data_IF_340367623865
#
_entry.id   IF_340367623865
#
_cell.length_a   1.000
_cell.length_b   1.000
_cell.length_c   1.000
_cell.angle_alpha   90.00
_cell.angle_beta   90.00
_cell.angle_gamma   90.00
#
_symmetry.space_group_name_H-M   'P 1'
#
loop_
_entity.id
_entity.type
_entity.pdbx_description
1 polymer ?
#
# COMPACT_ATOMS: atom_id res chain seq x y z
N UNK A 1 -2.87 -2.83 18.72
CA UNK A 1 -3.21 -2.68 17.75
C UNK A 1 -3.59 -3.90 16.58
N UNK A 2 -5.11 -4.14 15.99
CA UNK A 2 -5.42 -5.07 15.48
C UNK A 2 -5.67 -4.74 13.74
N UNK A 3 -4.68 -5.08 12.89
CA UNK A 3 -5.35 -5.03 11.43
C UNK A 3 -6.73 -5.62 11.52
N UNK A 4 -7.35 -4.69 11.43
CA UNK A 4 -9.62 -5.20 11.65
C UNK A 4 -9.52 -4.40 10.19
N UNK A 5 -10.22 -5.21 9.71
CA UNK A 5 -11.14 -4.77 8.44
C UNK A 5 -12.10 -4.31 9.17
N UNK A 6 -12.30 -3.09 8.68
CA UNK A 6 -13.89 -2.44 9.13
C UNK A 6 -14.80 -3.23 8.49
N UNK A 7 -15.59 -4.13 9.41
CA UNK A 7 -16.71 -5.23 9.12
C UNK A 7 -17.70 -4.20 8.18
N UNK A 8 -17.94 -2.86 8.36
CA UNK A 8 -19.14 -1.81 7.25
C UNK A 8 -18.08 -1.72 6.08
N UNK A 9 -17.41 -1.78 5.84
CA UNK A 9 -16.71 -1.67 4.57
C UNK A 9 -16.19 -2.41 3.58
N UNK A 10 -15.32 -3.49 4.19
CA UNK A 10 -14.65 -4.45 3.39
C UNK A 10 -14.85 -5.64 3.90
N UNK A 11 -15.62 -6.56 2.65
CA UNK A 11 -15.06 -7.99 3.12
C UNK A 11 -14.03 -8.88 3.23
N UNK A 12 -12.72 -8.31 2.89
CA UNK A 12 -11.36 -8.82 3.08
C UNK A 12 -10.99 -7.31 2.67
N UNK A 13 -9.53 -7.61 3.56
CA UNK A 13 -8.39 -6.41 3.58
C UNK A 13 -7.07 -6.83 3.64
N UNK A 14 -6.05 -6.59 2.19
CA UNK A 14 -5.38 -7.53 1.74
C UNK A 14 -3.90 -6.27 2.29
N UNK A 15 -3.19 -6.46 2.70
CA UNK A 15 -1.56 -6.00 3.20
C UNK A 15 -0.41 -6.34 2.65
N UNK A 16 0.40 -5.56 2.55
CA UNK A 16 1.58 -5.80 1.82
C UNK A 16 2.64 -5.32 2.95
N UNK A 17 3.69 -6.27 3.12
CA UNK A 17 4.74 -6.17 3.69
C UNK A 17 5.76 -6.24 2.87
N UNK A 18 5.97 -5.69 1.49
CA UNK A 18 6.91 -5.69 0.46
C UNK A 18 8.36 -4.11 1.22
N UNK A 19 9.07 -4.78 0.61
CA UNK A 19 10.54 -4.01 1.00
C UNK A 19 10.46 -2.28 1.14
N UNK A 20 9.56 -2.25 0.45
CA UNK A 20 9.13 -0.37 0.30
C UNK A 20 8.26 0.37 1.20
N UNK A 21 7.87 -0.98 2.44
CA UNK A 21 6.34 -0.35 3.00
C UNK A 21 7.39 0.29 4.48
N UNK A 22 6.19 0.29 5.48
CA UNK A 22 6.87 1.23 6.73
C UNK A 22 6.75 -0.08 7.60
N UNK A 23 6.20 -0.94 7.43
CA UNK A 23 5.94 -2.34 8.05
C UNK A 23 6.54 -3.50 6.90
N UNK A 24 7.91 -4.11 6.76
CA UNK A 24 8.34 -5.11 6.04
C UNK A 24 8.86 -6.31 6.69
N UNK A 25 8.61 -6.91 5.33
CA UNK A 25 9.12 -8.31 5.64
C UNK A 25 10.08 -8.77 4.58
N UNK A 26 10.80 -7.91 3.98
CA UNK A 26 10.97 -8.02 2.73
C UNK A 26 10.17 -8.08 1.39
N UNK A 27 9.61 -9.44 1.59
CA UNK A 27 8.36 -9.89 0.93
C UNK A 27 7.57 -10.69 1.78
N UNK A 28 6.61 -10.19 1.21
CA UNK A 28 4.87 -11.03 2.22
C UNK A 28 3.84 -10.12 2.27
N UNK A 29 2.67 -10.52 3.02
CA UNK A 29 1.53 -9.86 3.36
C UNK A 29 0.53 -10.46 4.01
N UNK A 30 -0.32 -10.46 4.47
CA UNK A 30 -1.63 -10.46 5.33
C UNK A 30 -2.97 -10.56 4.36
N UNK A 31 -3.78 -11.61 4.72
CA UNK A 31 -4.97 -11.57 3.94
C UNK A 31 -5.86 -11.61 5.91
N UNK A 32 -7.10 -10.34 5.64
CA UNK A 32 -7.94 -10.65 6.84
C UNK A 32 -8.96 -10.80 6.20
N UNK A 33 -10.26 -11.39 6.82
CA UNK A 33 -11.62 -11.04 6.26
C UNK A 33 -12.45 -11.01 7.42
N UNK A 34 -13.65 -10.59 7.11
CA UNK A 34 -14.97 -10.03 8.15
C UNK A 34 -16.06 -10.36 7.26
N UNK A 35 -16.70 -11.49 6.46
CA UNK A 35 -17.58 -12.19 6.26
C UNK A 35 -19.13 -11.85 6.87
N UNK A 36 -20.18 -11.25 6.20
CA UNK A 36 -21.69 -11.22 6.86
C UNK A 36 -22.04 -13.12 7.46
N UNK A 37 -21.95 -13.38 6.10
CA UNK A 37 -22.25 -15.01 6.41
C UNK A 37 -20.92 -15.98 6.66
N UNK A 38 -19.69 -15.72 7.73
CA UNK A 38 -18.60 -16.28 7.83
C UNK A 38 -18.77 -17.65 8.55
N UNK A 39 -19.90 -17.41 9.23
CA UNK A 39 -19.96 -18.67 10.02
C UNK A 39 -21.46 -19.72 9.34
N UNK A 40 -21.64 -19.19 8.40
CA UNK A 40 -22.68 -19.97 7.72
C UNK A 40 -22.02 -21.40 7.23
N UNK A 41 -22.92 -22.72 6.85
CA UNK A 41 -22.11 -23.64 6.31
C UNK A 41 -22.23 -23.59 4.63
N UNK A 42 -20.74 -24.28 3.75
CA UNK A 42 -20.43 -24.09 2.36
C UNK A 42 -21.57 -25.22 2.13
N UNK A 43 -22.36 -24.87 1.38
CA UNK A 43 -23.74 -25.65 1.01
C UNK A 43 -23.34 -26.39 -0.27
N UNK A 44 -22.14 -26.18 -1.02
CA UNK A 44 -21.58 -26.63 -2.35
C UNK A 44 -20.71 -26.40 -3.19
N UNK A 45 -20.01 -27.48 -3.25
CA UNK A 45 -18.47 -26.83 -4.06
C UNK A 45 -18.08 -25.82 -4.91
N UNK A 46 -17.29 -25.32 -4.71
CA UNK A 46 -16.80 -23.90 -5.33
C UNK A 46 -15.83 -24.47 -6.52
N UNK A 47 -15.34 -23.42 -7.44
CA UNK A 47 -14.30 -23.35 -8.23
C UNK A 47 -13.74 -22.19 -8.69
N UNK A 48 -12.30 -22.51 -8.00
CA UNK A 48 -11.55 -21.37 -8.32
C UNK A 48 -10.24 -21.81 -10.18
N UNK A 49 -10.10 -20.80 -10.70
CA UNK A 49 -9.95 -20.97 -12.32
C UNK A 49 -9.77 -22.60 -12.72
N UNK A 50 -11.13 -22.67 -13.20
CA UNK A 50 -11.82 -23.90 -14.03
C UNK A 50 -11.49 -25.06 -12.57
N UNK A 51 -10.72 -25.20 -11.28
CA UNK A 51 -10.49 -26.07 -11.11
C UNK A 51 -11.38 -26.35 -9.68
N UNK A 52 -12.10 -27.39 -9.67
CA UNK A 52 -12.98 -28.13 -8.38
C UNK A 52 -12.14 -27.54 -7.15
N UNK A 53 -12.72 -26.55 -5.64
CA UNK A 53 -11.96 -26.62 -4.48
C UNK A 53 -13.00 -26.99 -3.73
N UNK A 54 -12.43 -28.73 -3.20
CA UNK A 54 -12.54 -29.87 -2.39
C UNK A 54 -13.37 -29.10 -1.26
N UNK A 55 -13.86 -28.87 -0.53
CA UNK A 55 -15.20 -28.59 0.80
C UNK A 55 -15.34 -29.80 1.27
N UNK A 56 -15.30 -29.13 3.19
CA UNK A 56 -15.33 -30.73 4.04
C UNK A 56 -16.69 -30.49 4.53
N UNK A 57 -17.82 -31.43 4.42
CA UNK A 57 -19.13 -31.21 4.57
C UNK A 57 -19.28 -30.80 6.37
N UNK A 58 -20.34 -29.90 5.97
CA UNK A 58 -20.06 -29.02 7.38
C UNK A 58 -19.71 -28.17 7.61
N UNK A 59 -17.76 -27.46 7.21
CA UNK A 59 -17.62 -26.66 7.30
C UNK A 59 -17.98 -24.89 7.16
N UNK A 60 -18.04 -24.23 8.26
CA UNK A 60 -18.08 -22.97 7.62
C UNK A 60 -17.35 -21.66 6.54
N UNK A 61 -17.82 -20.93 5.78
CA UNK A 61 -17.27 -20.14 4.96
C UNK A 61 -15.83 -19.09 5.98
N UNK A 62 -15.79 -19.48 6.70
CA UNK A 62 -14.38 -18.66 7.74
C UNK A 62 -13.63 -20.05 7.12
N UNK A 63 -13.61 -21.36 7.79
CA UNK A 63 -13.16 -22.22 7.38
C UNK A 63 -12.61 -22.62 6.63
N UNK A 64 -13.37 -22.54 5.84
CA UNK A 64 -13.24 -22.90 3.96
C UNK A 64 -12.19 -21.62 3.65
N UNK A 65 -12.08 -20.23 3.94
CA UNK A 65 -11.54 -19.74 3.45
C UNK A 65 -10.35 -19.45 3.69
N UNK A 66 -10.17 -19.85 5.15
CA UNK A 66 -8.93 -20.20 6.36
C UNK A 66 -8.21 -21.42 5.32
N UNK A 67 -8.88 -22.61 5.35
CA UNK A 67 -8.10 -23.26 4.75
C UNK A 67 -7.55 -23.36 2.99
N UNK A 68 -8.25 -22.42 2.52
CA UNK A 68 -7.94 -22.24 0.65
C UNK A 68 -6.84 -21.20 0.57
N UNK A 69 -6.79 -20.82 2.18
CA UNK A 69 -5.57 -19.74 2.69
C UNK A 69 -3.76 -20.49 2.34
N UNK A 70 -4.25 -21.49 3.22
CA UNK A 70 -3.29 -22.71 3.22
C UNK A 70 -2.97 -23.05 1.83
N UNK A 71 -3.34 -23.56 1.00
CA UNK A 71 -3.74 -24.11 0.01
C UNK A 71 -3.21 -23.30 -0.93
N UNK A 72 -3.43 -22.10 -1.22
CA UNK A 72 -3.04 -21.46 -2.50
C UNK A 72 -1.75 -20.53 -2.61
N UNK A 73 -0.99 -20.49 -1.36
CA UNK A 73 0.16 -20.22 -1.61
C UNK A 73 1.18 -20.93 -1.35
N UNK A 74 0.73 -22.25 -1.50
CA UNK A 74 1.52 -23.96 -1.33
C UNK A 74 1.54 -24.98 -2.70
N UNK A 75 0.98 -24.00 -3.95
CA UNK A 75 1.18 -24.99 -5.01
C UNK A 75 -0.69 -25.90 -4.61
N UNK A 76 -1.09 -25.47 -3.77
CA UNK A 76 -2.54 -26.40 -3.61
C UNK A 76 -1.98 -27.98 -3.12
N UNK A 77 -1.02 -27.63 -2.10
CA UNK A 77 -0.41 -28.64 -1.65
C UNK A 77 -1.63 -29.14 -0.11
N UNK A 78 -1.79 -30.63 -0.25
CA UNK A 78 -2.84 -31.00 1.25
C UNK A 78 -2.23 -31.19 2.29
N UNK A 79 -0.92 -31.27 2.52
CA UNK A 79 0.30 -31.46 3.39
C UNK A 79 1.22 -30.62 3.69
N UNK A 80 1.86 -29.90 4.72
CA UNK A 80 2.66 -28.82 4.77
C UNK A 80 4.10 -29.27 5.56
N UNK A 81 5.32 -29.08 5.37
CA UNK A 81 6.44 -29.74 5.79
C UNK A 81 6.18 -30.22 7.21
N UNK A 82 5.23 -29.73 8.32
CA UNK A 82 4.97 -29.85 10.15
C UNK A 82 4.36 -31.00 10.01
N UNK A 83 3.26 -31.77 8.76
CA UNK A 83 2.51 -32.54 9.01
C UNK A 83 3.16 -33.64 8.11
N UNK A 84 4.43 -33.91 7.56
CA UNK A 84 5.33 -34.61 6.59
C UNK A 84 6.40 -34.88 7.77
N UNK A 85 6.78 -34.14 9.18
CA UNK A 85 7.34 -34.90 10.21
C UNK A 85 7.11 -36.33 10.88
N UNK A 86 5.78 -36.43 10.81
CA UNK A 86 5.49 -38.11 11.41
C UNK A 86 6.02 -39.29 10.90
N UNK A 87 6.29 -39.87 11.05
CA UNK A 87 7.16 -41.24 10.25
C UNK A 87 5.97 -42.17 9.74
N UNK A 88 6.58 -41.73 7.97
CA UNK A 88 5.78 -42.70 7.22
C UNK A 88 5.13 -41.58 6.55
N UNK A 89 4.71 -40.30 6.71
CA UNK A 89 3.82 -39.61 6.28
C UNK A 89 4.68 -38.67 5.07
N UNK A 90 4.72 -39.46 4.05
CA UNK A 90 5.53 -38.92 2.84
C UNK A 90 4.56 -38.38 1.90
N UNK A 91 3.11 -38.92 1.73
CA UNK A 91 2.10 -38.83 0.86
C UNK A 91 1.45 -37.74 0.92
N UNK A 92 1.09 -36.92 -0.27
CA UNK A 92 0.52 -35.52 -0.09
C UNK A 92 -0.05 -35.44 -1.67
N UNK A 93 -1.25 -34.78 -1.92
CA UNK A 93 -2.16 -34.67 -2.99
C UNK A 93 -1.75 -32.95 -3.37
N UNK A 94 -1.70 -32.47 -4.62
CA UNK A 94 -1.98 -31.29 -5.39
C UNK A 94 -3.19 -31.07 -5.78
N UNK A 95 -4.21 -30.53 -4.54
CA UNK A 95 -5.20 -30.30 -5.31
C UNK A 95 -6.02 -29.36 -6.64
N UNK A 96 -4.77 -28.52 -6.66
CA UNK A 96 -5.19 -27.93 -7.35
C UNK A 96 -3.36 -27.09 -8.14
N UNK A 97 -3.59 -26.45 -9.20
CA UNK A 97 -1.98 -26.38 -9.98
C UNK A 97 -2.37 -24.53 -9.25
N UNK A 98 -1.59 -23.96 -8.19
CA UNK A 98 -2.10 -22.96 -7.86
C UNK A 98 -0.46 -22.16 -7.90
N UNK A 99 -0.09 -21.27 -6.86
CA UNK A 99 0.60 -20.43 -6.25
C UNK A 99 1.82 -20.56 -5.53
N UNK A 100 3.38 -20.70 -5.66
CA UNK A 100 4.17 -20.38 -4.42
C UNK A 100 4.24 -19.47 -4.25
N UNK A 101 4.19 -18.98 -3.05
CA UNK A 101 4.21 -17.31 -2.59
C UNK A 101 3.43 -17.37 -1.32
N UNK A 102 4.22 -18.76 -0.50
CA UNK A 102 3.86 -18.97 1.34
C UNK A 102 5.23 -17.92 2.10
N UNK A 103 4.66 -17.20 2.54
CA UNK A 103 5.84 -16.60 3.61
C UNK A 103 6.71 -17.67 4.01
N UNK A 104 7.93 -17.50 4.43
CA UNK A 104 8.66 -18.34 5.05
C UNK A 104 9.22 -17.99 6.58
N UNK A 105 9.53 -18.85 7.28
CA UNK A 105 9.72 -18.86 8.72
C UNK A 105 10.64 -17.62 9.35
N UNK A 106 11.03 -17.50 8.42
CA UNK A 106 12.45 -16.23 8.42
C UNK A 106 11.94 -14.85 8.49
N UNK A 107 11.30 -14.70 6.80
CA UNK A 107 10.13 -13.34 6.59
C UNK A 107 9.02 -13.27 7.87
N UNK A 108 8.97 -14.21 8.54
CA UNK A 108 7.49 -13.72 9.66
C UNK A 108 8.52 -13.63 10.86
N UNK A 109 9.71 -14.20 11.06
CA UNK A 109 10.70 -13.66 12.12
C UNK A 109 11.18 -12.04 12.04
N UNK A 110 11.52 -11.62 10.51
CA UNK A 110 11.68 -10.30 10.49
C UNK A 110 9.99 -9.07 11.17
N UNK A 111 9.01 -9.95 10.48
CA UNK A 111 7.74 -9.54 10.71
C UNK A 111 7.39 -9.20 12.08
N UNK A 112 7.16 -10.40 13.08
CA UNK A 112 7.00 -9.77 14.49
C UNK A 112 8.08 -8.71 14.78
N UNK A 113 9.65 -8.58 14.97
CA UNK A 113 10.02 -7.64 14.83
C UNK A 113 9.42 -6.45 14.79
N UNK A 114 8.94 -6.46 13.58
CA UNK A 114 8.90 -5.37 13.21
C UNK A 114 7.02 -4.69 13.41
N UNK A 115 6.71 -5.74 13.78
CA UNK A 115 5.00 -5.51 14.40
C UNK A 115 5.30 -4.73 15.43
N UNK A 116 6.30 -5.34 16.51
CA UNK A 116 6.61 -4.90 17.78
C UNK A 116 6.83 -3.24 17.56
N UNK A 117 7.99 -2.68 16.85
CA UNK A 117 8.24 -1.45 16.47
C UNK A 117 7.05 -0.97 15.66
N UNK A 118 5.88 -0.93 15.07
CA UNK A 118 5.39 -0.38 14.27
C UNK A 118 4.24 0.61 15.02
N UNK A 119 4.19 0.82 16.32
CA UNK A 119 3.43 1.88 16.98
C UNK A 119 4.44 3.39 16.98
N UNK A 120 5.37 2.86 17.44
CA UNK A 120 6.84 3.92 17.41
C UNK A 120 6.83 4.42 15.88
N UNK A 121 6.81 3.55 14.96
CA UNK A 121 7.30 4.39 13.73
C UNK A 121 6.20 4.93 12.78
N UNK A 122 4.59 4.19 13.30
CA UNK A 122 3.48 5.32 12.68
C UNK A 122 3.61 6.85 13.90
N UNK A 123 3.71 6.86 14.84
CA UNK A 123 3.88 8.07 15.47
C UNK A 123 5.21 8.90 14.63
N UNK A 124 6.49 8.46 14.93
CA UNK A 124 7.50 9.16 13.90
C UNK A 124 6.55 9.67 12.77
N UNK A 125 6.62 9.14 11.88
CA UNK A 125 5.32 9.51 10.97
C UNK A 125 4.69 10.43 10.61
N UNK A 126 3.65 10.78 12.04
CA UNK A 126 2.09 12.07 12.15
C UNK A 126 3.27 13.02 12.61
N UNK A 127 4.12 12.58 13.33
CA UNK A 127 5.08 13.73 13.91
C UNK A 127 5.56 14.77 12.34
N UNK A 128 6.15 14.06 11.44
CA UNK A 128 6.65 14.56 10.31
C UNK A 128 6.08 15.08 9.23
N UNK A 129 4.62 14.78 9.22
CA UNK A 129 3.76 14.36 8.59
C UNK A 129 3.00 16.07 8.65
N UNK A 130 2.91 16.28 10.27
CA UNK A 130 2.05 17.61 10.83
C UNK A 130 3.51 18.55 10.83
N UNK A 131 4.57 18.62 10.80
CA UNK A 131 5.98 19.36 10.13
C UNK A 131 5.64 19.85 8.81
N UNK A 132 5.43 18.73 7.91
CA UNK A 132 5.17 18.74 6.09
C UNK A 132 3.56 20.01 6.34
N UNK A 133 2.50 19.58 6.77
CA UNK A 133 1.17 19.96 6.65
C UNK A 133 1.46 21.85 7.04
N UNK A 134 2.30 21.85 8.23
CA UNK A 134 2.37 23.32 8.83
C UNK A 134 3.55 24.12 7.90
N UNK A 135 4.43 23.37 7.27
CA UNK A 135 5.37 24.07 5.96
C UNK A 135 4.54 24.37 5.01
N UNK A 136 3.45 23.47 4.49
CA UNK A 136 2.87 24.24 3.19
C UNK A 136 1.74 24.48 3.49
N UNK A 137 0.96 25.18 4.76
CA UNK A 137 -0.26 25.98 5.06
C UNK A 137 0.99 27.35 5.18
N UNK A 138 2.29 27.38 5.50
CA UNK A 138 2.92 28.78 5.77
C UNK A 138 3.16 29.06 4.22
N UNK A 139 3.46 27.94 3.25
CA UNK A 139 3.70 28.14 2.02
C UNK A 139 2.66 28.78 0.91
N UNK A 140 1.67 28.74 1.60
CA UNK A 140 0.28 28.57 0.90
C UNK A 140 -0.07 30.12 1.44
N UNK A 141 0.24 30.93 2.86
CA UNK A 141 0.03 31.78 3.15
C UNK A 141 0.48 32.91 2.00
N UNK A 142 1.36 32.71 1.51
CA UNK A 142 2.15 33.54 0.46
C UNK A 142 1.66 33.54 -0.95
N UNK A 143 1.22 32.28 -1.24
CA UNK A 143 1.03 32.20 -2.92
C UNK A 143 -0.61 32.81 -3.16
N UNK A 144 -0.96 32.76 -4.54
CA UNK A 144 -2.20 32.98 -4.62
C UNK A 144 -3.44 31.91 -4.61
N UNK A 145 -4.43 32.00 -4.51
CA UNK A 145 -5.47 30.76 -4.49
C UNK A 145 -4.89 29.45 -5.55
N UNK A 146 -4.62 30.53 -7.01
CA UNK A 146 -4.86 29.46 -8.04
C UNK A 146 -3.28 28.74 -7.87
N UNK A 147 -2.21 28.85 -7.49
CA UNK A 147 -0.94 28.47 -7.38
C UNK A 147 -1.22 27.64 -5.52
N UNK A 148 -1.56 27.73 -4.61
CA UNK A 148 -1.11 26.60 -3.86
C UNK A 148 -1.13 25.41 -3.97
N UNK A 149 -0.46 24.82 -2.85
CA UNK A 149 0.05 23.72 -2.63
C UNK A 149 -0.92 22.65 -2.22
N UNK A 150 -1.74 21.66 -2.80
CA UNK A 150 -2.51 20.81 -1.51
C UNK A 150 -2.02 19.57 -1.02
N UNK A 151 -2.71 18.80 -0.28
CA UNK A 151 -1.87 17.90 0.19
C UNK A 151 -3.47 16.93 0.60
N UNK A 152 -3.20 15.81 1.10
CA UNK A 152 -4.33 15.09 1.47
C UNK A 152 -4.29 15.29 2.93
N UNK A 153 -5.35 14.88 3.54
CA UNK A 153 -5.71 14.78 4.76
C UNK A 153 -5.66 13.99 4.92
N UNK A 154 -4.63 13.79 5.97
CA UNK A 154 -4.34 12.35 6.59
C UNK A 154 -5.29 11.91 7.81
N UNK A 155 -6.25 12.75 8.57
CA UNK A 155 -7.08 12.84 9.35
C UNK A 155 -8.15 13.57 9.69
N UNK A 156 -9.24 12.75 10.00
CA UNK A 156 -10.33 13.17 9.73
C UNK A 156 -11.20 12.41 11.20
N UNK A 157 -12.11 13.42 11.66
CA UNK A 157 -13.01 12.77 12.86
C UNK A 157 -13.11 11.18 13.31
N UNK A 158 -13.18 10.71 11.91
CA UNK A 158 -14.27 9.49 11.39
C UNK A 158 -12.72 8.16 11.20
N UNK A 159 -11.53 8.86 10.55
CA UNK A 159 -10.74 8.28 10.14
C UNK A 159 -9.40 8.71 10.34
N UNK A 160 -7.99 7.98 10.18
CA UNK A 160 -6.45 8.36 10.36
C UNK A 160 -6.05 7.51 9.47
N UNK A 161 -5.02 8.26 8.23
CA UNK A 161 -4.28 7.71 7.75
C UNK A 161 -2.76 6.77 8.41
N UNK A 162 -2.43 5.80 7.55
CA UNK A 162 -0.86 5.50 7.89
C UNK A 162 0.09 6.02 7.95
N UNK A 163 -0.11 6.99 6.98
CA UNK A 163 0.83 8.21 6.64
C UNK A 163 2.26 7.25 6.07
N UNK A 164 1.77 6.71 4.57
CA UNK A 164 2.58 5.92 4.24
C UNK A 164 3.41 6.60 2.56
N UNK A 165 2.23 7.77 2.35
CA UNK A 165 2.65 8.61 1.51
C UNK A 165 2.86 9.87 1.57
N UNK A 166 3.57 10.80 0.93
CA UNK A 166 2.96 12.41 1.48
C UNK A 166 2.96 12.89 0.43
N UNK A 167 1.78 12.84 -0.34
CA UNK A 167 1.62 13.83 -2.04
C UNK A 167 1.30 14.74 -1.50
N UNK A 168 1.64 16.02 -2.69
CA UNK A 168 1.28 17.22 -2.56
C UNK A 168 0.67 17.55 -4.09
N UNK A 169 0.02 18.35 -4.55
CA UNK A 169 -0.17 18.89 -5.64
C UNK A 169 -0.21 20.18 -5.93
N UNK A 170 0.82 20.92 -6.74
CA UNK A 170 0.98 22.19 -7.68
C UNK A 170 -0.54 22.53 -8.31
N UNK A 171 -1.31 23.14 -7.59
CA UNK A 171 -2.40 23.73 -8.43
C UNK A 171 -1.70 24.68 -9.49
N UNK A 172 -2.76 24.69 -10.62
CA UNK A 172 -2.34 25.54 -11.52
C UNK A 172 -1.11 24.83 -12.28
N UNK A 173 -0.40 24.27 -12.24
CA UNK A 173 0.32 23.56 -12.71
C UNK A 173 0.81 22.33 -13.25
N UNK A 174 1.14 22.45 -14.57
CA UNK A 174 1.75 21.31 -15.38
C UNK A 174 2.63 19.92 -14.91
N UNK A 175 2.72 19.46 -15.60
CA UNK A 175 3.76 18.13 -15.61
C UNK A 175 4.80 18.81 -15.83
N UNK A 176 5.63 19.29 -16.78
CA UNK A 176 6.42 19.66 -16.98
C UNK A 176 7.23 20.84 -16.05
N UNK A 177 6.39 21.21 -15.18
CA UNK A 177 6.67 22.14 -14.18
C UNK A 177 7.16 21.55 -12.82
N UNK A 178 5.96 20.40 -12.77
CA UNK A 178 6.13 20.05 -11.27
C UNK A 178 7.44 18.82 -11.69
N UNK A 179 8.11 18.32 -13.00
CA UNK A 179 8.90 17.57 -13.15
C UNK A 179 10.58 18.52 -12.65
N UNK A 180 10.34 20.30 -12.88
CA UNK A 180 11.40 21.02 -12.60
C UNK A 180 11.56 21.10 -11.06
N UNK A 181 10.17 20.78 -10.13
CA UNK A 181 10.63 20.60 -9.27
C UNK A 181 11.23 19.57 -8.55
N UNK A 182 10.95 18.38 -9.10
CA UNK A 182 11.36 16.89 -8.85
C UNK A 182 12.76 17.46 -9.25
N UNK A 183 13.04 17.78 -10.25
CA UNK A 183 14.75 18.09 -10.40
C UNK A 183 16.04 19.02 -9.22
N UNK A 184 15.00 20.25 -8.94
CA UNK A 184 15.45 20.75 -8.44
C UNK A 184 15.77 20.58 -6.62
N UNK A 185 14.77 19.83 -6.04
CA UNK A 185 15.10 19.29 -5.24
C UNK A 185 15.94 17.70 -5.29
N UNK A 186 16.01 17.26 -6.20
CA UNK A 186 17.10 16.36 -6.72
C UNK A 186 18.32 16.95 -6.78
N UNK A 187 18.87 18.07 -7.26
CA UNK A 187 20.12 18.95 -7.13
C UNK A 187 20.70 19.25 -5.89
N UNK A 188 19.45 19.28 -4.67
CA UNK A 188 19.84 19.39 -3.32
C UNK A 188 19.92 18.19 -2.28
N UNK A 189 19.80 17.22 -3.24
CA UNK A 189 19.97 16.13 -2.24
C UNK A 189 18.59 15.22 -1.98
N UNK A 190 17.85 15.97 -2.14
CA UNK A 190 16.38 15.28 -1.49
C UNK A 190 16.01 14.23 -2.71
N UNK A 191 15.04 13.51 -2.41
CA UNK A 191 14.75 12.35 -3.50
C UNK A 191 13.50 12.21 -3.14
N UNK A 192 12.60 12.55 -4.49
CA UNK A 192 10.88 13.18 -4.70
C UNK A 192 10.70 12.03 -5.71
N UNK A 193 9.08 11.79 -5.77
CA UNK A 193 8.71 10.44 -6.34
C UNK A 193 7.65 10.95 -6.75
N UNK A 194 6.75 10.62 -7.79
CA UNK A 194 5.68 10.39 -8.17
C UNK A 194 4.26 9.17 -8.51
N UNK A 195 3.57 9.25 -7.51
CA UNK A 195 2.82 7.73 -7.03
C UNK A 195 0.65 8.46 -7.53
N UNK A 196 0.70 7.72 -8.83
CA UNK A 196 1.47 7.14 -9.91
C UNK A 196 1.29 7.61 -11.00
N UNK A 197 2.27 7.23 -12.28
CA UNK A 197 1.65 7.26 -13.62
C UNK A 197 0.53 6.44 -14.03
N UNK A 198 -0.38 7.25 -14.23
CA UNK A 198 -1.86 6.40 -14.67
C UNK A 198 -1.57 5.49 -15.24
N UNK A 199 -2.36 4.22 -15.03
CA UNK A 199 -2.03 2.75 -15.75
C UNK A 199 -2.44 2.85 -17.56
N UNK A 200 -3.42 3.64 -18.01
CA UNK A 200 -3.74 4.01 -19.25
C UNK A 200 -2.21 4.45 -20.53
N UNK A 201 -1.54 5.46 -19.27
CA UNK A 201 -0.75 5.55 -19.96
C UNK A 201 0.88 5.16 -20.13
N UNK A 202 0.52 3.85 -19.52
CA UNK A 202 1.69 2.65 -19.31
C UNK A 202 1.85 2.07 -20.99
N UNK A 203 2.81 1.27 -21.00
CA UNK A 203 3.40 0.80 -22.48
C UNK A 203 1.89 -0.41 -22.75
N UNK A 204 2.60 -1.23 -21.55
CA UNK A 204 1.23 -2.42 -21.67
C UNK A 204 -0.33 -2.53 -21.88
N UNK A 205 -0.87 -1.29 -20.76
CA UNK A 205 -2.50 -0.73 -21.56
C UNK A 205 -2.75 -0.07 -22.42
N UNK A 206 -1.22 1.17 -22.81
CA UNK A 206 -1.85 1.30 -24.16
C UNK A 206 -1.84 0.11 -25.53
N UNK A 207 -1.23 -0.72 -25.17
CA UNK A 207 -1.19 -2.30 -26.18
C UNK A 207 -3.03 -2.59 -26.01
N UNK A 208 -3.34 -2.73 -24.89
CA UNK A 208 -4.39 -3.06 -24.85
C UNK A 208 -6.08 -2.33 -25.14
N UNK A 209 -5.40 -0.66 -25.89
CA UNK A 209 -6.52 -0.43 -26.00
C UNK A 209 -6.85 0.96 -25.14
N UNK A 210 -6.45 1.16 -24.03
CA UNK A 210 -6.99 2.28 -23.01
C UNK A 210 -5.73 3.93 -23.34
N UNK A 211 -6.48 4.38 -23.21
CA UNK A 211 -6.53 5.95 -23.69
C UNK A 211 -6.84 6.88 -22.22
N UNK A 212 -5.29 7.51 -22.12
CA UNK A 212 -5.59 8.39 -20.49
C UNK A 212 -6.94 9.36 -21.31
N UNK A 213 -7.05 9.67 -22.27
CA UNK A 213 -8.19 10.83 -22.21
C UNK A 213 -9.59 10.18 -22.03
N UNK A 214 -9.90 8.61 -21.47
CA UNK A 214 -10.63 8.16 -21.13
C UNK A 214 -10.84 8.11 -19.89
N UNK A 215 -9.54 8.87 -19.19
CA UNK A 215 -9.56 8.75 -17.99
C UNK A 215 -9.29 10.00 -16.99
N UNK A 216 -9.70 11.32 -17.25
CA UNK A 216 -9.56 12.48 -16.85
C UNK A 216 -9.24 12.95 -15.41
N UNK A 217 -9.95 12.26 -14.64
CA UNK A 217 -9.76 12.49 -13.07
C UNK A 217 -8.14 11.86 -12.85
N UNK A 218 -8.00 10.84 -13.37
CA UNK A 218 -6.56 10.37 -13.03
C UNK A 218 -5.45 10.70 -13.76
N UNK A 219 -5.92 11.74 -14.82
CA UNK A 219 -4.70 12.49 -15.03
C UNK A 219 -4.71 14.06 -14.32
N UNK A 220 -5.66 14.29 -14.04
CA UNK A 220 -5.67 15.53 -13.53
C UNK A 220 -4.88 15.54 -12.09
N UNK A 221 -5.04 14.39 -11.27
CA UNK A 221 -4.32 13.62 -10.53
C UNK A 221 -2.83 13.63 -10.65
N UNK A 222 -2.75 13.01 -11.49
CA UNK A 222 -1.45 13.04 -12.02
C UNK A 222 -0.46 14.47 -12.40
N UNK A 223 -0.69 14.98 -13.34
CA UNK A 223 -0.41 16.10 -14.34
C UNK A 223 0.26 17.20 -13.00
N UNK A 224 0.04 17.19 -11.89
CA UNK A 224 1.21 18.38 -10.89
C UNK A 224 1.44 17.67 -9.69
N UNK A 225 1.22 16.59 -9.23
CA UNK A 225 1.61 15.53 -8.44
C UNK A 225 3.02 15.78 -7.81
N UNK A 226 3.50 15.59 -6.67
CA UNK A 226 4.56 15.01 -6.25
C UNK A 226 4.79 14.55 -4.82
N UNK A 227 5.47 13.34 -4.64
CA UNK A 227 5.43 12.70 -3.79
C UNK A 227 6.65 13.11 -2.36
N UNK A 228 6.72 14.19 -1.66
CA UNK A 228 7.65 13.97 -0.59
C UNK A 228 8.43 12.82 -0.13
N UNK A 229 9.44 12.73 0.60
CA UNK A 229 10.05 11.57 1.66
C UNK A 229 9.72 11.76 3.03
N UNK A 230 9.32 10.79 3.11
CA UNK A 230 8.22 10.11 3.80
C UNK A 230 8.96 8.76 4.98
N UNK A 231 10.19 8.17 5.89
CA UNK A 231 10.53 7.42 6.16
C UNK A 231 10.64 7.49 7.69
N UNK A 232 10.99 6.17 8.23
CA UNK A 232 11.49 6.50 9.88
C UNK A 232 12.84 6.38 9.68
N UNK A 233 13.97 6.67 9.02
CA UNK A 233 14.79 6.58 9.26
C UNK A 233 15.48 8.57 9.11
N UNK A 234 14.77 9.27 8.89
CA UNK A 234 14.79 10.50 8.43
C UNK A 234 14.14 11.04 9.99
N UNK A 235 15.28 12.02 10.41
CA UNK A 235 15.25 12.83 11.05
C UNK A 235 14.43 13.91 11.10
N UNK A 236 14.07 15.02 12.18
CA UNK A 236 13.38 15.95 12.12
C UNK A 236 13.86 16.89 11.21
N UNK A 237 14.84 17.12 11.48
CA UNK A 237 15.62 17.84 10.98
C UNK A 237 15.86 17.79 9.31
N UNK A 238 15.93 16.45 8.87
CA UNK A 238 15.74 15.91 7.74
C UNK A 238 14.45 16.18 7.22
N UNK A 239 13.42 16.38 7.62
CA UNK A 239 11.96 16.48 7.52
C UNK A 239 11.66 18.06 6.98
N UNK A 240 12.48 19.05 8.10
CA UNK A 240 12.58 20.29 8.18
C UNK A 240 13.58 20.94 6.61
N UNK A 241 14.50 20.16 6.57
CA UNK A 241 15.86 20.68 5.60
C UNK A 241 14.32 20.17 4.13
N UNK A 242 14.06 19.34 4.26
CA UNK A 242 13.04 18.99 3.36
C UNK A 242 11.91 19.96 2.46
N UNK A 243 11.11 20.59 3.64
CA UNK A 243 10.07 21.03 3.10
C UNK A 243 10.31 22.69 3.19
N UNK A 244 11.66 22.84 3.82
CA UNK A 244 11.82 24.42 3.41
C UNK A 244 12.57 24.65 2.04
N UNK A 245 13.15 23.51 1.46
CA UNK A 245 14.23 23.41 0.44
C UNK A 245 13.00 23.14 -0.49
N UNK A 246 11.46 22.55 -0.53
CA UNK A 246 10.65 22.01 -1.52
C UNK A 246 9.74 23.94 -1.31
N UNK A 247 9.43 24.30 -0.26
CA UNK A 247 8.96 25.94 -0.30
C UNK A 247 9.66 26.76 -0.79
N UNK A 248 10.95 26.65 -0.92
CA UNK A 248 11.49 27.69 -1.54
C UNK A 248 11.52 27.75 -3.03
N UNK A 249 11.10 26.32 -3.69
CA UNK A 249 11.47 26.02 -4.80
C UNK A 249 10.35 26.26 -5.84
N UNK A 250 9.06 26.37 -4.81
CA UNK A 250 7.89 26.73 -5.24
C UNK A 250 7.48 28.01 -5.40
N UNK A 251 7.97 28.82 -4.57
CA UNK A 251 7.75 30.01 -4.46
C UNK A 251 9.31 30.65 -5.39
N UNK A 252 9.80 30.19 -5.94
CA UNK A 252 11.03 30.34 -7.16
C UNK A 252 10.15 30.45 -8.44
N UNK A 253 8.78 29.34 -8.90
CA UNK A 253 8.33 28.95 -10.07
C UNK A 253 7.44 30.43 -10.07
N UNK A 254 8.48 30.94 -11.33
CA UNK A 254 8.01 32.34 -11.75
C UNK A 254 6.10 32.53 -12.41
N UNK A 255 5.46 32.87 -11.78
CA UNK A 255 3.78 32.92 -12.03
C UNK A 255 4.02 34.11 -13.50
#
# INVERSE_FOLDING_TARGET
>A
MSFGVDAEIADFSSFSFHAVKYFTTAEGGALTWNLPFGNEKVERQQVYCGSPVPFIEGETWNEFIYRLSQLFPLHGQNKDALAKTKLGAWEYDIIGPWYKCNMTDIMAALGLVQFERYPSMLEKRHEMVSLYNAGIDSLNAGLDAAHQVKYLNHRAPDHCSSHHLYLVRLQGRTREEANKVIEQMAERGIATNVHYKPLPMMTAYKAHGFDIADFPNAYHLFENEITLPLNTKMSMEDAEYVIENFAEIVKGLTI
#
